data_IF_855591828022
#
_entry.id   IF_855591828022
#
_cell.length_a   1.000
_cell.length_b   1.000
_cell.length_c   1.000
_cell.angle_alpha   90.00
_cell.angle_beta   90.00
_cell.angle_gamma   90.00
#
_symmetry.space_group_name_H-M   'P 1'
#
loop_
_entity.id
_entity.type
_entity.pdbx_description
1 polymer ?
#
# COMPACT_ATOMS: atom_id res chain seq x y z
N UNK A 1 -0.59 20.41 12.81
CA UNK A 1 1.13 19.89 11.72
C UNK A 1 1.71 19.44 12.35
N UNK A 2 1.69 17.87 11.74
CA UNK A 2 2.97 17.39 12.66
C UNK A 2 4.34 17.72 11.76
N UNK A 3 5.36 18.11 12.74
CA UNK A 3 6.61 18.81 11.99
C UNK A 3 7.60 17.80 11.72
N UNK A 4 7.81 16.99 9.82
CA UNK A 4 8.49 15.87 9.55
C UNK A 4 9.84 16.33 10.53
N UNK A 5 10.28 15.65 11.53
CA UNK A 5 11.46 15.74 12.14
C UNK A 5 12.55 14.82 11.45
N UNK A 6 13.45 15.80 10.58
CA UNK A 6 15.01 15.10 10.10
C UNK A 6 15.75 14.74 11.31
N UNK A 7 16.40 13.57 10.74
CA UNK A 7 17.71 13.57 11.71
C UNK A 7 18.36 14.29 10.61
N UNK A 8 19.48 15.03 11.63
CA UNK A 8 20.37 16.09 11.27
C UNK A 8 21.41 14.66 10.66
N UNK A 9 21.85 14.93 9.46
CA UNK A 9 22.92 13.93 8.65
C UNK A 9 23.98 15.05 9.23
N UNK A 10 25.45 14.21 10.45
CA UNK A 10 26.24 15.23 10.63
C UNK A 10 27.62 14.99 9.21
N UNK A 11 27.56 16.74 9.22
CA UNK A 11 28.53 16.90 8.21
C UNK A 11 29.78 16.12 8.27
N UNK A 12 30.49 15.61 7.08
CA UNK A 12 31.71 15.18 7.32
C UNK A 12 32.89 16.57 7.99
N UNK A 13 33.96 15.99 9.32
CA UNK A 13 34.32 17.19 9.37
C UNK A 13 35.55 17.86 9.09
N UNK A 14 35.77 18.48 8.94
CA UNK A 14 36.89 19.81 8.53
C UNK A 14 38.25 18.94 9.33
N UNK A 15 39.16 19.00 9.09
CA UNK A 15 39.94 18.20 10.23
C UNK A 15 41.55 19.20 9.78
N UNK A 16 42.27 19.62 10.67
CA UNK A 16 42.84 20.42 10.36
C UNK A 16 44.13 19.63 9.86
N UNK A 17 44.78 20.67 8.49
CA UNK A 17 45.98 20.05 8.18
C UNK A 17 47.29 19.64 9.29
N UNK A 18 47.90 18.62 9.08
CA UNK A 18 48.96 18.65 10.08
C UNK A 18 50.01 19.37 10.11
N UNK A 19 50.91 19.92 11.16
CA UNK A 19 52.54 21.05 10.84
C UNK A 19 53.32 19.58 11.06
N UNK A 20 54.27 19.88 10.11
CA UNK A 20 55.72 19.45 10.06
C UNK A 20 56.11 19.14 11.39
N UNK A 21 56.07 19.71 12.81
CA UNK A 21 56.83 19.89 14.13
C UNK A 21 55.10 19.53 14.86
N UNK A 22 55.22 19.15 16.05
CA UNK A 22 54.47 18.52 17.52
C UNK A 22 53.50 20.01 17.63
N UNK A 23 52.66 20.79 17.43
CA UNK A 23 52.52 21.40 18.13
C UNK A 23 50.79 21.48 18.86
N UNK A 24 51.14 21.74 20.24
CA UNK A 24 49.51 21.13 21.37
C UNK A 24 48.53 21.91 20.83
N UNK A 25 48.90 22.92 20.13
CA UNK A 25 47.16 23.63 19.70
C UNK A 25 46.53 22.68 18.32
N UNK A 26 47.51 22.39 17.21
CA UNK A 26 46.86 21.53 16.44
C UNK A 26 46.29 20.52 16.99
N UNK A 27 46.58 19.68 18.15
CA UNK A 27 46.39 18.42 18.59
C UNK A 27 44.93 18.66 19.39
N UNK A 28 45.08 19.66 19.98
CA UNK A 28 43.65 20.74 20.80
C UNK A 28 42.19 20.51 19.71
N UNK A 29 42.77 21.50 18.57
CA UNK A 29 41.77 21.18 17.86
C UNK A 29 41.56 20.27 16.88
N UNK A 30 42.03 19.54 16.64
CA UNK A 30 41.55 17.92 16.02
C UNK A 30 41.04 17.40 17.01
N UNK A 31 41.25 16.99 18.21
CA UNK A 31 40.67 16.29 19.27
C UNK A 31 38.85 16.84 19.30
N UNK A 32 38.94 18.24 19.74
CA UNK A 32 37.89 19.10 19.63
C UNK A 32 37.25 18.59 18.69
N UNK A 33 37.42 18.71 17.77
CA UNK A 33 36.57 18.32 15.67
C UNK A 33 36.19 16.99 16.13
N UNK A 34 36.70 15.99 16.24
CA UNK A 34 36.74 14.60 16.34
C UNK A 34 35.73 14.56 17.60
N UNK A 35 35.53 14.86 18.25
CA UNK A 35 34.78 15.12 19.86
C UNK A 35 33.52 15.48 19.28
N UNK A 36 33.50 16.81 18.71
CA UNK A 36 32.10 17.34 18.18
C UNK A 36 31.38 16.80 17.28
N UNK A 37 32.25 16.17 16.54
CA UNK A 37 31.40 15.04 15.45
C UNK A 37 31.17 14.04 15.97
N UNK A 38 31.91 13.08 16.67
CA UNK A 38 31.14 11.98 17.60
C UNK A 38 29.85 12.29 18.52
N UNK A 39 30.20 13.19 18.82
CA UNK A 39 28.55 13.80 19.46
C UNK A 39 27.34 14.08 18.90
N UNK A 40 28.04 14.58 17.19
CA UNK A 40 26.69 14.57 16.65
C UNK A 40 25.79 13.19 15.72
N UNK A 41 27.11 13.01 15.85
CA UNK A 41 26.72 11.28 15.05
C UNK A 41 26.32 10.48 16.49
N UNK A 42 26.50 10.02 18.19
CA UNK A 42 25.84 10.06 18.99
C UNK A 42 24.73 10.33 18.84
N UNK A 43 24.35 11.24 18.82
CA UNK A 43 22.93 12.34 19.25
C UNK A 43 21.82 11.51 17.72
N UNK A 44 22.61 11.55 16.72
CA UNK A 44 21.26 11.26 15.66
C UNK A 44 21.21 9.31 15.81
N UNK A 45 22.16 8.50 15.81
CA UNK A 45 22.03 7.52 16.38
C UNK A 45 21.17 7.34 17.72
N UNK A 46 20.87 7.65 18.69
CA UNK A 46 20.55 7.87 19.78
C UNK A 46 18.96 8.26 19.67
N UNK A 47 18.63 8.93 18.88
CA UNK A 47 17.35 9.45 18.60
C UNK A 47 16.54 8.10 17.64
N UNK A 48 17.35 7.95 16.54
CA UNK A 48 17.07 6.94 15.34
C UNK A 48 17.05 5.47 16.12
N UNK A 49 17.42 5.21 17.51
CA UNK A 49 17.36 3.75 17.96
C UNK A 49 16.15 4.28 19.39
N UNK A 50 15.81 5.12 19.82
CA UNK A 50 15.15 5.71 20.69
C UNK A 50 14.25 5.45 20.45
N UNK A 51 12.95 5.16 21.09
CA UNK A 51 11.26 5.54 21.59
C UNK A 51 10.80 5.70 19.82
N UNK A 52 11.06 7.01 19.53
CA UNK A 52 10.36 7.56 18.46
C UNK A 52 11.28 7.26 16.98
N UNK A 53 12.45 6.29 17.47
CA UNK A 53 13.44 6.35 16.15
C UNK A 53 12.63 5.56 14.20
N UNK A 54 11.13 5.19 14.68
CA UNK A 54 10.88 5.25 13.54
C UNK A 54 9.74 5.69 12.50
N UNK A 55 9.74 7.33 14.01
CA UNK A 55 9.26 8.73 12.96
C UNK A 55 10.22 9.28 11.90
N UNK A 56 11.76 9.04 12.02
CA UNK A 56 12.34 9.12 10.48
C UNK A 56 12.31 8.05 9.68
N UNK A 57 12.41 7.29 9.59
CA UNK A 57 12.47 6.28 8.40
C UNK A 57 11.13 6.56 8.12
N UNK A 58 11.08 6.62 6.96
CA UNK A 58 10.52 6.58 5.52
C UNK A 58 10.36 5.72 4.57
N UNK A 59 9.46 4.34 5.01
CA UNK A 59 9.50 3.13 4.30
C UNK A 59 8.57 3.18 3.12
N UNK A 60 8.58 2.82 1.96
CA UNK A 60 7.69 2.74 0.70
C UNK A 60 6.42 2.24 1.07
N UNK A 61 5.57 2.90 1.11
CA UNK A 61 4.16 2.29 1.10
C UNK A 61 3.29 3.15 0.48
N UNK A 62 1.70 2.72 0.27
CA UNK A 62 0.76 3.49 -0.69
C UNK A 62 -0.29 2.66 -0.02
N UNK A 63 -1.47 3.69 0.57
CA UNK A 63 -2.89 3.23 0.94
C UNK A 63 -3.73 3.73 -0.36
N UNK A 64 -4.59 3.00 -0.91
CA UNK A 64 -5.58 3.65 -1.69
C UNK A 64 -7.16 3.33 -1.59
N UNK A 65 -8.29 4.04 -1.73
CA UNK A 65 -9.11 3.61 -2.00
C UNK A 65 -9.94 4.36 -2.90
N UNK A 66 -11.51 3.44 -2.83
CA UNK A 66 -12.39 3.45 -4.16
C UNK A 66 -13.93 3.84 -3.25
N UNK A 67 -14.68 4.84 -3.44
CA UNK A 67 -15.97 5.33 -3.10
C UNK A 67 -16.98 5.32 -3.89
N UNK A 68 -16.51 4.35 -5.21
CA UNK A 68 -17.60 3.74 -6.22
C UNK A 68 -17.74 2.64 -5.94
N UNK A 69 -19.07 2.05 -6.65
CA UNK A 69 -19.71 0.72 -6.62
C UNK A 69 -18.58 -0.01 -8.18
N UNK A 70 -18.17 -0.60 -7.86
CA UNK A 70 -17.60 -1.18 -9.27
C UNK A 70 -18.49 -2.82 -9.24
N UNK A 71 -18.33 -3.11 -10.98
CA UNK A 71 -18.89 -4.43 -11.65
C UNK A 71 -17.82 -5.39 -12.13
N UNK A 72 -17.89 -6.37 -12.14
CA UNK A 72 -16.95 -6.95 -13.16
C UNK A 72 -17.74 -6.44 -14.69
N UNK A 73 -16.76 -6.71 -15.81
CA UNK A 73 -16.77 -6.69 -17.17
C UNK A 73 -17.94 -7.71 -17.74
N UNK A 74 -17.53 -8.87 -17.38
CA UNK A 74 -18.14 -9.66 -17.40
C UNK A 74 -18.25 -11.23 -16.63
N UNK A 75 -19.45 -11.94 -16.38
CA UNK A 75 -18.79 -13.39 -15.88
C UNK A 75 -17.62 -13.86 -16.28
N UNK A 76 -16.60 -14.49 -15.68
CA UNK A 76 -15.51 -15.75 -16.13
C UNK A 76 -14.59 -14.55 -16.64
N UNK A 77 -14.26 -13.17 -16.52
CA UNK A 77 -13.64 -12.32 -16.71
C UNK A 77 -12.81 -11.19 -16.21
N UNK A 78 -11.50 -11.52 -16.16
CA UNK A 78 -10.53 -10.52 -14.65
C UNK A 78 -10.65 -9.14 -15.38
N UNK A 79 -11.04 -8.79 -14.30
CA UNK A 79 -11.90 -6.85 -14.33
C UNK A 79 -10.27 -6.32 -13.06
N UNK A 80 -9.86 -5.35 -13.59
CA UNK A 80 -8.91 -4.63 -12.38
C UNK A 80 -10.00 -3.71 -11.47
N UNK A 81 -9.51 -3.57 -9.66
CA UNK A 81 -10.24 -3.04 -8.77
C UNK A 81 -9.29 -2.02 -8.74
N UNK A 82 -10.51 -0.78 -8.96
CA UNK A 82 -10.33 0.37 -8.78
C UNK A 82 -9.83 1.06 -7.55
N UNK A 83 -9.15 1.79 -8.19
CA UNK A 83 -8.65 3.09 -6.67
C UNK A 83 -8.52 4.51 -6.93
N UNK A 84 -9.55 5.02 -6.88
CA UNK A 84 -9.84 6.63 -7.20
C UNK A 84 -9.49 7.67 -6.32
N UNK A 85 -8.88 7.41 -5.24
CA UNK A 85 -8.35 8.26 -4.10
C UNK A 85 -7.01 7.76 -3.72
N UNK A 86 -5.72 8.41 -3.50
CA UNK A 86 -4.98 8.46 -2.89
C UNK A 86 -4.95 8.66 -1.20
N UNK A 87 -4.93 7.55 -0.16
CA UNK A 87 -5.03 7.96 0.93
C UNK A 87 -3.74 8.33 1.70
N UNK A 88 -2.67 7.99 1.17
CA UNK A 88 -1.27 8.20 1.80
C UNK A 88 -0.22 7.36 1.18
N UNK A 89 0.91 7.85 0.98
CA UNK A 89 1.98 6.62 0.13
C UNK A 89 3.43 7.61 -0.25
N UNK A 90 4.18 6.90 0.53
CA UNK A 90 5.79 7.45 -0.39
C UNK A 90 6.53 6.30 -1.28
N UNK A 91 7.30 6.47 -2.19
CA UNK A 91 7.84 5.25 -2.96
C UNK A 91 7.23 4.73 -4.20
N UNK A 92 6.24 5.06 -3.84
CA UNK A 92 4.98 4.93 -4.69
C UNK A 92 4.03 5.55 -5.62
N UNK A 93 3.68 5.66 -6.85
CA UNK A 93 3.27 6.46 -7.93
C UNK A 93 1.33 5.32 -8.41
N UNK A 94 0.46 6.41 -7.85
CA UNK A 94 -0.91 5.65 -8.33
C UNK A 94 -1.02 6.21 -9.11
N UNK A 95 -1.05 5.29 -10.64
CA UNK A 95 -1.51 5.45 -11.95
C UNK A 95 -3.07 5.79 -12.00
N UNK A 96 -3.86 5.83 -13.06
CA UNK A 96 -4.74 6.14 -13.81
C UNK A 96 -5.85 5.26 -14.27
N UNK A 97 -4.87 4.29 -14.34
CA UNK A 97 -5.59 2.88 -14.51
C UNK A 97 -5.61 1.91 -13.45
N UNK A 98 -5.15 2.61 -12.13
CA UNK A 98 -5.45 1.56 -10.87
C UNK A 98 -4.70 0.87 -10.26
N UNK A 99 -3.05 0.65 -10.91
CA UNK A 99 -2.08 0.18 -10.55
C UNK A 99 -1.13 1.19 -9.84
N UNK A 100 -0.61 0.56 -8.78
CA UNK A 100 0.61 1.32 -8.32
C UNK A 100 2.15 1.04 -8.57
N UNK A 101 3.01 1.91 -9.07
CA UNK A 101 4.28 1.71 -9.63
C UNK A 101 4.96 2.01 -8.35
N UNK A 102 5.92 0.63 -8.30
CA UNK A 102 6.76 0.88 -7.16
C UNK A 102 8.09 1.99 -7.64
N UNK A 103 8.63 2.71 -6.58
CA UNK A 103 10.09 3.68 -7.12
C UNK A 103 11.23 2.90 -6.50
N UNK A 104 11.07 1.93 -5.67
CA UNK A 104 12.25 1.14 -5.01
C UNK A 104 12.03 -0.17 -4.92
N UNK A 105 13.09 -1.39 -5.39
CA UNK A 105 13.09 -2.35 -5.94
C UNK A 105 12.86 -3.04 -4.10
N UNK A 106 12.25 -4.04 -3.84
CA UNK A 106 11.82 -4.95 -2.50
C UNK A 106 10.91 -6.14 -2.39
N UNK A 107 10.90 -6.35 -1.30
CA UNK A 107 9.49 -7.33 -0.95
C UNK A 107 8.93 -6.70 -0.42
N UNK A 108 7.49 -6.63 -0.80
CA UNK A 108 6.35 -5.88 -0.39
C UNK A 108 5.20 -7.00 0.02
N UNK A 109 4.54 -6.06 0.87
CA UNK A 109 2.65 -6.39 1.78
C UNK A 109 1.72 -6.04 0.71
N UNK A 110 1.10 -6.68 0.13
CA UNK A 110 -0.24 -6.36 -0.06
C UNK A 110 -1.62 -6.73 0.96
N UNK A 111 -2.15 -5.48 1.55
CA UNK A 111 -3.22 -5.63 2.41
C UNK A 111 -4.92 -5.37 1.72
N UNK A 112 -5.36 -5.88 1.22
CA UNK A 112 -6.49 -5.47 1.19
C UNK A 112 -7.83 -5.77 1.57
N UNK A 113 -9.14 -4.93 1.52
CA UNK A 113 -10.14 -4.85 1.72
C UNK A 113 -11.10 -4.72 0.59
N UNK A 114 -12.23 -5.68 0.77
CA UNK A 114 -13.58 -5.39 -0.38
C UNK A 114 -14.80 -5.46 0.05
N UNK A 115 -15.92 -4.81 -0.37
CA UNK A 115 -17.09 -4.83 -0.23
C UNK A 115 -18.06 -5.70 -0.84
N UNK A 116 -17.83 -7.06 -0.92
CA UNK A 116 -18.63 -7.59 -1.64
C UNK A 116 -20.44 -7.65 -1.65
N UNK A 117 -21.08 -7.60 -2.72
CA UNK A 117 -22.62 -8.06 -2.39
C UNK A 117 -23.19 -9.14 -3.47
N UNK A 118 -24.04 -9.34 -3.24
CA UNK A 118 -24.57 -10.37 -3.85
C UNK A 118 -25.99 -10.01 -4.15
N UNK A 119 -26.55 -9.74 -5.28
CA UNK A 119 -27.87 -9.70 -4.93
C UNK A 119 -28.85 -10.75 -5.93
N UNK A 120 -28.40 -11.48 -6.56
CA UNK A 120 -28.75 -12.83 -7.01
C UNK A 120 -29.54 -13.90 -5.66
N UNK A 121 -30.41 -15.03 -6.18
CA UNK A 121 -31.04 -15.91 -5.62
C UNK A 121 -30.08 -17.14 -5.16
N UNK A 122 -28.55 -17.18 -5.51
CA UNK A 122 -27.86 -18.19 -5.67
C UNK A 122 -26.55 -17.76 -4.84
N UNK A 123 -25.79 -18.48 -4.12
CA UNK A 123 -24.37 -17.88 -4.14
C UNK A 123 -23.29 -18.14 -5.02
N UNK A 124 -22.13 -16.97 -5.16
CA UNK A 124 -21.05 -16.92 -5.96
C UNK A 124 -20.00 -16.59 -5.94
N UNK A 125 -18.99 -17.13 -6.34
CA UNK A 125 -17.72 -16.28 -6.01
C UNK A 125 -16.79 -15.04 -6.62
N UNK A 126 -16.59 -14.05 -5.43
CA UNK A 126 -15.71 -13.44 -5.78
C UNK A 126 -14.14 -13.79 -5.88
N UNK A 127 -13.27 -13.52 -6.94
CA UNK A 127 -12.15 -14.54 -6.99
C UNK A 127 -11.20 -13.00 -7.16
N UNK A 128 -9.82 -13.15 -6.39
CA UNK A 128 -9.42 -11.86 -6.11
C UNK A 128 -7.64 -12.58 -6.41
N UNK A 129 -6.67 -11.48 -7.32
CA UNK A 129 -5.61 -11.80 -6.80
C UNK A 129 -4.72 -10.48 -7.47
N UNK A 130 -3.26 -10.64 -7.77
CA UNK A 130 -2.31 -9.88 -8.14
C UNK A 130 -1.75 -9.96 -9.40
N UNK A 131 -1.51 -9.16 -9.66
CA UNK A 131 -0.58 -9.25 -11.53
C UNK A 131 -0.06 -7.61 -11.42
N UNK A 132 1.78 -8.04 -11.61
CA UNK A 132 2.48 -7.20 -11.82
C UNK A 132 2.71 -7.11 -13.57
N UNK A 133 3.03 -5.63 -13.56
CA UNK A 133 2.83 -4.90 -15.22
C UNK A 133 2.18 -5.80 -16.29
N UNK A 134 0.31 -5.90 -15.67
CA UNK A 134 -0.73 -6.16 -16.26
C UNK A 134 -1.42 -5.42 -16.87
N UNK A 135 -1.49 -4.95 -17.38
CA UNK A 135 -2.83 -3.91 -18.13
C UNK A 135 -3.74 -4.67 -18.83
N UNK A 136 -3.55 -6.03 -19.16
CA UNK A 136 -4.56 -6.86 -20.27
C UNK A 136 -5.05 -7.64 -19.16
N UNK A 137 -6.62 -7.73 -19.75
CA UNK A 137 -7.36 -8.87 -19.40
C UNK A 137 -6.64 -10.72 -19.37
N UNK A 138 -5.78 -10.67 -19.87
CA UNK A 138 -4.71 -12.32 -20.07
C UNK A 138 -4.07 -12.30 -18.56
N UNK A 139 -3.53 -13.49 -18.58
CA UNK A 139 -3.48 -13.81 -17.09
C UNK A 139 -1.74 -13.82 -17.05
N UNK A 140 -0.79 -13.71 -18.23
CA UNK A 140 0.88 -13.81 -17.94
C UNK A 140 1.51 -12.82 -16.68
N UNK A 141 1.01 -11.99 -16.47
CA UNK A 141 1.44 -11.74 -15.43
C UNK A 141 0.90 -11.82 -13.74
N UNK A 142 0.07 -12.73 -13.78
CA UNK A 142 -0.42 -13.12 -12.63
C UNK A 142 0.59 -13.37 -11.08
N UNK A 143 0.23 -12.95 -10.25
CA UNK A 143 1.52 -13.21 -9.29
C UNK A 143 1.11 -14.58 -8.37
N UNK A 144 1.98 -15.41 -8.33
CA UNK A 144 1.59 -16.97 -8.29
C UNK A 144 1.36 -16.90 -6.39
N UNK A 145 -0.02 -17.94 -5.97
CA UNK A 145 -0.24 -17.85 -4.91
C UNK A 145 -0.68 -16.55 -4.08
N UNK A 146 -1.03 -15.57 -5.31
CA UNK A 146 -1.72 -14.34 -4.45
C UNK A 146 -3.54 -14.54 -4.65
N UNK A 147 -4.06 -15.60 -4.99
CA UNK A 147 -5.51 -15.91 -5.21
C UNK A 147 -6.02 -15.91 -3.95
N UNK A 148 -7.38 -15.58 -4.04
CA UNK A 148 -8.06 -15.72 -2.60
C UNK A 148 -9.70 -15.86 -3.11
N UNK A 149 -10.63 -16.56 -2.64
CA UNK A 149 -11.84 -16.35 -3.38
C UNK A 149 -12.75 -16.48 -2.05
N UNK A 150 -13.50 -15.55 -2.35
CA UNK A 150 -14.86 -15.24 -1.38
C UNK A 150 -15.99 -15.62 -2.09
N UNK A 151 -16.61 -16.90 -1.11
CA UNK A 151 -17.87 -17.07 -1.39
C UNK A 151 -19.08 -15.94 -0.84
N UNK A 152 -19.71 -15.20 -1.87
CA UNK A 152 -20.90 -14.67 -1.36
C UNK A 152 -22.05 -15.35 -1.18
N UNK A 153 -22.76 -15.53 -0.01
CA UNK A 153 -24.10 -16.36 0.14
C UNK A 153 -24.85 -15.48 -0.96
N UNK A 154 -26.29 -16.41 -1.22
CA UNK A 154 -27.87 -15.62 -1.77
C UNK A 154 -27.95 -14.58 -1.13
N UNK A 155 -28.75 -13.79 -2.23
CA UNK A 155 -29.44 -12.40 -1.40
C UNK A 155 -30.20 -13.22 -0.25
N UNK A 156 -30.59 -12.01 0.63
CA UNK A 156 -31.44 -11.97 1.77
C UNK A 156 -33.02 -11.99 1.38
N UNK A 157 -33.52 -11.03 0.76
CA UNK A 157 -34.82 -11.54 0.06
C UNK A 157 -34.48 -10.56 -1.50
N UNK A 158 -35.37 -10.56 -2.33
CA UNK A 158 -35.99 -9.86 -3.35
C UNK A 158 -35.33 -8.15 -3.02
N UNK A 159 -34.25 -7.71 -3.96
CA UNK A 159 -33.66 -6.29 -3.45
C UNK A 159 -32.84 -5.77 -2.38
N UNK A 160 -32.75 -6.95 -1.28
CA UNK A 160 -32.01 -7.17 -0.30
C UNK A 160 -30.94 -7.82 -0.42
N UNK A 161 -29.35 -7.04 -0.64
CA UNK A 161 -27.98 -8.19 -0.69
C UNK A 161 -27.56 -8.50 0.51
N UNK A 162 -27.21 -9.87 0.20
CA UNK A 162 -26.01 -9.94 1.17
C UNK A 162 -24.69 -9.23 0.89
N UNK A 163 -24.32 -9.49 1.60
CA UNK A 163 -22.86 -8.50 2.27
C UNK A 163 -21.87 -9.58 2.51
N UNK A 164 -20.06 -9.29 1.69
CA UNK A 164 -19.38 -10.03 2.45
C UNK A 164 -18.32 -9.10 2.66
N UNK A 165 -17.36 -9.29 3.83
CA UNK A 165 -16.38 -7.95 3.42
C UNK A 165 -15.16 -8.96 3.09
N UNK A 166 -14.18 -9.30 1.59
CA UNK A 166 -13.50 -9.46 1.44
C UNK A 166 -12.31 -9.19 1.97
N UNK A 167 -10.94 -9.93 2.72
CA UNK A 167 -10.10 -9.38 3.38
C UNK A 167 -8.85 -10.54 3.37
N UNK A 168 -7.46 -10.22 2.44
CA UNK A 168 -6.27 -10.82 2.63
C UNK A 168 -5.56 -10.13 2.17
N UNK A 169 -4.48 -10.79 3.07
CA UNK A 169 -2.98 -10.02 2.62
C UNK A 169 -1.69 -11.29 1.79
N UNK A 170 -0.74 -10.74 0.91
CA UNK A 170 0.15 -11.31 0.07
C UNK A 170 0.99 -10.31 0.42
N UNK A 171 2.61 -11.14 0.09
CA UNK A 171 3.86 -10.58 0.16
C UNK A 171 3.96 -11.19 -1.33
N UNK A 172 5.13 -10.31 -1.86
CA UNK A 172 5.73 -10.81 -3.31
C UNK A 172 6.42 -9.70 -3.14
N UNK A 173 7.42 -9.76 -4.89
CA UNK A 173 8.31 -8.54 -5.40
C UNK A 173 7.94 -8.03 -6.16
N UNK A 174 8.68 -6.28 -5.85
CA UNK A 174 9.01 -5.66 -7.23
C UNK A 174 10.25 -4.85 -7.30
N UNK A 175 10.83 -4.94 -8.82
CA UNK A 175 11.82 -3.70 -8.94
C UNK A 175 11.16 -2.47 -9.43
N UNK A 176 11.94 -1.74 -9.09
CA UNK A 176 12.04 -0.72 -9.28
C UNK A 176 11.29 0.23 -10.50
N UNK A 177 10.12 0.90 -10.97
CA UNK A 177 9.24 1.01 -12.25
C UNK A 177 8.02 -0.36 -12.72
N UNK A 178 8.40 -1.24 -11.79
CA UNK A 178 7.07 -2.11 -11.99
C UNK A 178 5.94 -1.85 -11.41
N UNK A 179 4.62 -2.07 -12.29
CA UNK A 179 3.74 -1.82 -11.38
C UNK A 179 2.25 -2.84 -10.97
N UNK A 180 1.69 -2.71 -10.05
CA UNK A 180 1.14 -3.55 -9.65
C UNK A 180 -0.33 -3.50 -9.46
N UNK A 181 -1.32 -4.51 -9.46
CA UNK A 181 -3.02 -4.10 -9.46
C UNK A 181 -3.28 -5.18 -8.87
N UNK A 182 -4.60 -4.78 -7.94
CA UNK A 182 -5.69 -6.03 -7.95
C UNK A 182 -6.38 -6.20 -8.91
N UNK A 183 -6.33 -7.89 -8.77
CA UNK A 183 -7.89 -7.91 -9.88
C UNK A 183 -8.61 -8.76 -9.80
N UNK A 184 -10.21 -9.20 -9.85
CA UNK A 184 -10.75 -10.07 -9.85
C UNK A 184 -11.63 -10.48 -10.67
N UNK A 185 -12.51 -11.49 -10.32
CA UNK A 185 -13.51 -12.22 -11.47
C UNK A 185 -14.40 -12.48 -10.76
N UNK A 186 -15.35 -13.18 -11.40
CA UNK A 186 -16.53 -14.04 -10.95
C UNK A 186 -17.24 -14.60 -11.61
N UNK A 187 -17.91 -15.91 -11.53
CA UNK A 187 -18.77 -16.68 -12.22
C UNK A 187 -20.24 -16.15 -12.59
N UNK A 188 -20.56 -15.22 -11.63
CA UNK A 188 -21.64 -14.38 -12.32
C UNK A 188 -21.61 -12.44 -12.11
N UNK A 189 -21.62 -12.06 -12.78
CA UNK A 189 -21.20 -10.99 -12.97
C UNK A 189 -22.58 -9.76 -13.20
N UNK A 190 -22.46 -8.74 -11.36
CA UNK A 190 -24.13 -8.18 -11.90
C UNK A 190 -23.75 -6.99 -12.72
N UNK A 191 -24.71 -5.77 -13.56
CA UNK A 191 -24.54 -5.01 -14.48
C UNK A 191 -24.61 -3.73 -13.40
N UNK A 192 -24.40 -2.55 -13.77
CA UNK A 192 -24.88 -1.49 -13.40
C UNK A 192 -26.17 -1.16 -13.15
N UNK A 193 -27.22 -1.19 -11.77
CA UNK A 193 -28.23 -1.21 -11.48
C UNK A 193 -29.08 -2.78 -12.17
N UNK A 194 -28.06 -3.39 -12.22
CA UNK A 194 -28.56 -4.90 -12.05
C UNK A 194 -29.14 -5.61 -10.72
N UNK A 195 -29.84 -6.59 -11.08
CA UNK A 195 -30.60 -7.28 -10.04
C UNK A 195 -29.62 -8.47 -9.48
N UNK A 196 -28.49 -9.09 -10.22
CA UNK A 196 -28.16 -10.44 -9.99
C UNK A 196 -26.82 -10.96 -10.13
N UNK A 197 -26.36 -11.03 -9.31
CA UNK A 197 -24.72 -11.31 -9.54
C UNK A 197 -23.94 -10.04 -8.04
N UNK A 198 -22.67 -10.68 -8.55
CA UNK A 198 -21.66 -10.10 -7.67
C UNK A 198 -21.11 -8.96 -7.66
N UNK A 199 -20.85 -7.72 -7.08
CA UNK A 199 -19.77 -6.65 -7.65
C UNK A 199 -19.41 -5.86 -5.89
N UNK A 200 -19.04 -5.63 -6.32
CA UNK A 200 -18.05 -4.64 -5.23
C UNK A 200 -18.68 -3.09 -4.88
N UNK A 201 -19.26 -3.21 -3.55
CA UNK A 201 -20.72 -2.33 -3.22
C UNK A 201 -19.75 -0.58 -2.13
N UNK A 202 -19.46 0.24 -3.08
CA UNK A 202 -19.30 1.39 -1.90
C UNK A 202 -21.08 2.09 -1.62
N UNK A 203 -21.04 2.43 -0.24
CA UNK A 203 -22.23 2.83 0.33
C UNK A 203 -21.94 4.21 0.61
N UNK A 204 -23.06 5.34 0.27
CA UNK A 204 -22.71 6.47 0.89
C UNK A 204 -22.71 6.64 2.43
N UNK A 205 -22.19 7.75 2.96
CA UNK A 205 -22.86 7.93 4.12
C UNK A 205 -23.81 8.27 4.71
N UNK A 206 -24.31 7.18 5.62
CA UNK A 206 -25.81 7.45 6.06
C UNK A 206 -25.89 8.51 7.85
N UNK A 207 -26.86 9.24 7.57
CA UNK A 207 -27.55 10.07 8.76
C UNK A 207 -28.45 9.48 9.93
N UNK A 208 -29.61 8.75 9.08
CA UNK A 208 -30.26 7.85 9.99
C UNK A 208 -30.70 6.36 9.69
N UNK A 209 -30.94 5.22 10.31
CA UNK A 209 -31.61 5.05 11.55
C UNK A 209 -30.27 5.37 12.42
N UNK A 210 -29.00 4.98 12.02
CA UNK A 210 -27.49 5.63 12.51
C UNK A 210 -26.80 6.17 11.64
N UNK A 211 -25.97 7.01 12.06
CA UNK A 211 -24.73 7.56 11.50
C UNK A 211 -23.80 7.05 11.37
N UNK A 212 -23.16 7.11 10.08
CA UNK A 212 -22.29 6.24 9.53
C UNK A 212 -21.15 6.69 8.34
N UNK A 213 -20.07 7.17 8.47
CA UNK A 213 -19.21 7.87 6.79
C UNK A 213 -19.35 7.12 5.90
N UNK A 214 -19.00 7.12 4.73
CA UNK A 214 -19.38 6.58 3.54
C UNK A 214 -18.55 5.09 4.25
N UNK A 215 -18.86 4.10 3.35
CA UNK A 215 -17.76 2.62 3.28
C UNK A 215 -17.66 2.59 1.98
N UNK A 216 -15.97 2.83 1.47
CA UNK A 216 -15.63 2.74 0.24
C UNK A 216 -15.86 0.80 -0.50
N UNK A 217 -15.39 0.60 -1.27
CA UNK A 217 -16.28 -0.52 -1.86
C UNK A 217 -14.63 -1.42 -2.21
N UNK A 218 -13.76 -0.57 -1.71
CA UNK A 218 -12.07 -1.00 -1.86
C UNK A 218 -11.19 -0.25 -1.28
N UNK A 219 -10.50 -0.53 -0.42
CA UNK A 219 -9.47 -0.52 0.59
C UNK A 219 -8.13 -1.24 0.08
N UNK A 220 -7.14 -0.51 -0.21
CA UNK A 220 -5.79 -1.03 0.09
C UNK A 220 -4.27 -0.88 0.64
N UNK A 221 -3.62 -1.40 1.14
CA UNK A 221 -2.20 -0.48 1.23
C UNK A 221 -1.17 -1.77 0.89
N UNK A 222 0.04 -1.07 0.57
CA UNK A 222 1.17 -1.73 -0.04
C UNK A 222 2.22 -1.14 0.94
N UNK A 223 2.82 -1.68 1.57
CA UNK A 223 4.13 -1.65 2.37
C UNK A 223 5.48 -2.07 2.28
N UNK A 224 6.39 -1.52 2.94
CA UNK A 224 7.74 -1.94 1.88
C UNK A 224 8.06 -2.86 3.25
N UNK A 225 8.83 -4.63 3.12
CA UNK A 225 8.95 -5.53 4.26
C UNK A 225 10.64 -5.38 4.01
N UNK A 226 11.31 -5.79 3.30
CA UNK A 226 12.32 -5.77 3.23
C UNK A 226 12.86 -5.28 1.54
N UNK A 227 14.70 -5.25 1.84
CA UNK A 227 15.03 -5.18 0.59
C UNK A 227 15.02 -6.40 -0.02
N UNK A 228 15.66 -6.62 -1.48
CA UNK A 228 15.70 -7.93 -2.12
C UNK A 228 16.71 -8.51 -1.60
N UNK A 229 17.16 -9.38 -1.45
CA UNK A 229 18.61 -10.30 -0.94
C UNK A 229 19.40 -10.33 -2.15
N UNK A 230 20.40 -10.20 -2.15
CA UNK A 230 21.64 -9.94 -2.85
C UNK A 230 21.51 -11.05 -4.10
#
# INVERSE_FOLDING_TARGET
>A
MATNKRLINPAVPNLPLGTEQYERRYQDQFSNVLRLYFNQLRNGLSELFGANGGSYLEFPHIAASDNTTQYATAANTPTIIKWNTLDAGSGFTLNSNSTATALISGIYKITYSLQFANNDNQAHDGIVWLRVDGTSSTSLNDVANSTTIFTVAARKSAGVPTYVCGYSEVVFTLNAGDSVGLWWGTNQAATSGGATGIYILAVPAQTSPMAYPAVPSALGSITFVSALPP
#
